data_IF_079632196699
#
_entry.id   IF_079632196699
#
_cell.length_a   1.000
_cell.length_b   1.000
_cell.length_c   1.000
_cell.angle_alpha   90.00
_cell.angle_beta   90.00
_cell.angle_gamma   90.00
#
_symmetry.space_group_name_H-M   'P 1'
#
loop_
_entity.id
_entity.type
_entity.pdbx_description
1 polymer ?
#
# COMPACT_ATOMS: atom_id res chain seq x y z
N UNK A 1 1.10 -34.29 16.91
CA UNK A 1 2.24 -33.07 17.49
C UNK A 1 1.65 -32.34 18.84
N UNK A 2 3.41 -32.85 19.63
CA UNK A 2 2.80 -32.39 20.91
C UNK A 2 2.72 -31.71 21.47
N UNK A 3 1.91 -31.11 22.40
CA UNK A 3 1.35 -30.37 23.04
C UNK A 3 2.55 -29.11 23.93
N UNK A 4 3.88 -30.44 24.26
CA UNK A 4 4.62 -30.29 25.15
C UNK A 4 5.70 -28.86 24.21
N UNK A 5 5.77 -29.03 22.69
CA UNK A 5 6.94 -28.32 21.57
C UNK A 5 6.23 -27.00 21.88
N UNK A 6 4.53 -26.79 21.16
CA UNK A 6 3.79 -25.69 21.65
C UNK A 6 4.41 -24.96 22.55
N UNK A 7 3.90 -25.34 23.88
CA UNK A 7 4.27 -25.07 25.37
C UNK A 7 5.58 -24.19 25.09
N UNK A 8 7.15 -24.63 24.85
CA UNK A 8 7.83 -24.64 24.91
C UNK A 8 8.11 -23.63 23.72
N UNK A 9 7.70 -23.28 22.46
CA UNK A 9 7.63 -22.23 21.65
C UNK A 9 7.31 -21.40 22.04
N UNK A 10 5.89 -21.35 22.96
CA UNK A 10 5.20 -20.17 23.34
C UNK A 10 6.12 -19.61 24.39
N UNK A 11 6.69 -20.57 25.39
CA UNK A 11 7.95 -20.04 26.19
C UNK A 11 8.79 -19.24 25.80
N UNK A 12 9.23 -19.41 24.80
CA UNK A 12 10.50 -19.06 24.15
C UNK A 12 10.33 -17.93 23.26
N UNK A 13 8.93 -17.46 23.24
CA UNK A 13 8.31 -16.37 21.94
C UNK A 13 7.69 -15.46 23.26
N UNK A 14 7.43 -15.81 24.44
CA UNK A 14 7.22 -14.78 25.54
C UNK A 14 8.53 -14.22 26.16
N UNK A 15 9.54 -14.93 26.72
CA UNK A 15 11.05 -14.71 26.79
C UNK A 15 11.32 -13.53 25.90
N UNK A 16 11.47 -14.16 23.93
CA UNK A 16 11.96 -13.04 23.37
C UNK A 16 11.20 -11.60 23.29
N UNK A 17 9.79 -11.51 23.80
CA UNK A 17 9.35 -10.14 23.62
C UNK A 17 9.60 -9.31 25.13
N UNK A 18 9.95 -10.09 26.42
CA UNK A 18 10.37 -9.31 27.57
C UNK A 18 11.50 -8.67 27.39
N UNK A 19 12.31 -9.60 26.05
CA UNK A 19 13.73 -9.19 26.45
C UNK A 19 14.16 -8.35 24.73
N UNK A 20 13.31 -7.52 24.54
CA UNK A 20 13.24 -7.17 23.32
C UNK A 20 13.15 -5.57 23.69
N UNK A 21 15.07 -4.98 23.04
CA UNK A 21 15.68 -4.32 23.40
C UNK A 21 14.72 -2.68 23.24
N UNK A 22 13.76 -2.28 22.69
CA UNK A 22 12.41 -1.74 22.55
C UNK A 22 11.21 -2.21 22.03
N UNK A 23 10.19 -1.64 23.18
CA UNK A 23 8.68 -1.96 22.90
C UNK A 23 8.07 -0.94 22.12
N UNK A 24 8.56 -0.07 21.76
CA UNK A 24 8.53 0.96 20.88
C UNK A 24 9.40 1.81 20.07
N UNK A 25 9.54 1.49 18.90
CA UNK A 25 11.59 2.32 18.63
C UNK A 25 11.22 3.68 18.73
N UNK A 26 12.35 4.33 19.32
CA UNK A 26 12.42 5.86 19.18
C UNK A 26 11.55 6.88 18.12
N UNK A 27 12.19 6.34 16.96
CA UNK A 27 11.26 6.90 15.61
C UNK A 27 9.93 6.98 15.92
N UNK A 28 8.89 5.83 16.08
CA UNK A 28 7.69 5.76 16.43
C UNK A 28 7.10 6.82 17.96
N UNK A 29 7.93 6.87 18.83
CA UNK A 29 7.60 7.09 19.45
C UNK A 29 6.89 9.33 19.58
N UNK A 30 7.27 9.97 18.20
CA UNK A 30 6.83 11.40 18.08
C UNK A 30 5.80 11.03 17.01
N UNK A 31 5.38 9.40 16.63
CA UNK A 31 4.42 9.41 15.51
C UNK A 31 2.50 10.14 15.50
N UNK A 32 2.26 10.48 16.56
CA UNK A 32 1.35 11.23 16.60
C UNK A 32 1.55 13.34 16.13
N UNK A 33 2.59 13.46 16.41
CA UNK A 33 2.85 14.99 15.91
C UNK A 33 3.77 15.04 14.56
N UNK A 34 4.54 13.85 14.28
CA UNK A 34 5.43 13.93 12.74
C UNK A 34 5.19 12.99 12.07
N UNK A 35 3.93 11.58 12.31
CA UNK A 35 3.57 10.76 11.12
C UNK A 35 2.57 11.77 10.52
N UNK A 36 2.89 10.91 9.14
CA UNK A 36 2.33 11.60 8.14
C UNK A 36 0.36 11.57 7.79
N UNK A 37 0.32 10.87 9.11
CA UNK A 37 -1.37 10.85 8.96
C UNK A 37 -1.96 11.94 10.01
N UNK A 38 -0.93 12.88 11.14
CA UNK A 38 -1.27 13.74 11.57
C UNK A 38 -0.75 14.79 10.99
N UNK A 39 0.28 14.91 10.23
CA UNK A 39 0.99 15.63 9.67
C UNK A 39 0.51 16.32 8.23
N UNK A 40 0.59 15.33 7.03
CA UNK A 40 0.51 16.04 6.23
C UNK A 40 -1.19 15.65 5.77
N UNK A 41 -1.77 14.51 6.00
CA UNK A 41 -3.12 14.41 5.69
C UNK A 41 -4.12 15.11 6.37
N UNK A 42 -4.18 15.98 7.66
CA UNK A 42 -4.54 17.09 8.25
C UNK A 42 -4.46 18.49 7.47
N UNK A 43 -3.07 18.38 6.67
CA UNK A 43 -3.09 19.63 5.98
C UNK A 43 -3.65 19.52 4.63
N UNK A 44 -3.75 18.15 3.87
CA UNK A 44 -4.54 18.01 3.13
C UNK A 44 -5.73 18.45 2.87
N UNK A 45 -6.06 18.08 4.23
CA UNK A 45 -8.20 17.65 4.78
C UNK A 45 -8.39 19.13 4.79
N UNK A 46 -8.08 20.17 5.48
CA UNK A 46 -7.74 21.46 6.07
C UNK A 46 -7.55 22.50 4.82
N UNK A 47 -6.63 22.50 3.79
CA UNK A 47 -5.77 23.08 3.16
C UNK A 47 -6.18 23.15 1.86
N UNK A 48 -6.31 21.35 1.51
CA UNK A 48 -6.55 21.32 -0.46
C UNK A 48 -6.75 20.42 -0.47
N UNK A 49 -8.78 20.37 -0.73
CA UNK A 49 -9.53 19.26 -0.47
C UNK A 49 -9.17 18.39 -2.17
N UNK A 50 -8.63 19.14 -2.94
CA UNK A 50 -8.38 18.46 -4.08
C UNK A 50 -7.17 17.56 -4.75
N UNK A 51 -6.26 17.79 -3.86
CA UNK A 51 -5.20 17.26 -3.33
C UNK A 51 -5.68 16.19 -2.70
N UNK A 52 -6.13 16.29 -1.52
CA UNK A 52 -6.90 15.01 -0.83
C UNK A 52 -7.80 13.76 -1.37
N UNK A 53 -8.20 14.58 -2.90
CA UNK A 53 -9.18 13.56 -3.82
C UNK A 53 -8.35 12.53 -4.51
N UNK A 54 -7.12 13.12 -4.80
CA UNK A 54 -5.83 12.80 -5.96
C UNK A 54 -5.37 11.62 -4.86
N UNK A 55 -5.07 12.03 -3.03
CA UNK A 55 -4.36 11.27 -2.18
C UNK A 55 -5.24 10.37 -2.04
N UNK A 56 -6.56 10.33 -1.99
CA UNK A 56 -7.17 9.00 -1.03
C UNK A 56 -8.35 8.82 -2.02
N UNK A 57 -8.31 9.33 -3.41
CA UNK A 57 -9.55 8.97 -4.28
C UNK A 57 -10.93 8.83 -3.93
N UNK A 58 -10.97 9.85 -2.81
CA UNK A 58 -12.15 10.57 -1.59
C UNK A 58 -12.20 11.83 -1.34
N UNK A 59 -13.40 12.20 -0.79
CA UNK A 59 -13.60 13.63 -0.05
C UNK A 59 -13.28 12.99 0.91
N UNK A 60 -12.80 14.33 1.99
CA UNK A 60 -12.74 13.91 3.68
C UNK A 60 -14.50 13.52 4.07
N UNK A 61 -15.07 13.75 3.52
CA UNK A 61 -16.51 13.56 4.00
C UNK A 61 -16.65 12.40 4.13
N UNK A 62 -16.01 11.25 2.70
CA UNK A 62 -16.85 10.32 2.81
C UNK A 62 -16.07 9.27 3.50
N UNK A 63 -14.56 9.93 3.40
CA UNK A 63 -13.57 9.10 4.54
C UNK A 63 -14.10 9.67 5.44
N UNK A 64 -13.80 9.92 6.68
CA UNK A 64 -14.56 10.27 7.81
C UNK A 64 -15.63 8.97 8.17
N UNK A 65 -16.71 9.17 7.02
CA UNK A 65 -18.02 8.24 7.06
C UNK A 65 -17.90 6.97 6.61
N UNK A 66 -16.87 6.39 6.06
CA UNK A 66 -16.28 5.35 6.18
C UNK A 66 -15.18 4.99 7.16
N UNK A 67 -14.72 5.96 7.56
CA UNK A 67 -13.91 5.81 8.74
C UNK A 67 -14.74 5.30 10.12
N UNK A 68 -15.65 6.42 10.41
CA UNK A 68 -16.95 5.32 11.28
C UNK A 68 -17.63 4.10 11.01
N UNK A 69 -17.72 4.16 9.95
CA UNK A 69 -18.13 2.70 9.40
C UNK A 69 -17.97 1.40 10.11
N UNK A 70 -16.25 1.91 9.46
CA UNK A 70 -15.61 0.58 9.92
C UNK A 70 -14.86 0.39 11.49
N UNK A 71 -15.15 1.64 11.96
CA UNK A 71 -14.37 1.65 13.50
C UNK A 71 -14.35 0.73 14.21
N UNK A 72 -15.26 -0.54 14.67
CA UNK A 72 -15.33 -1.27 15.35
C UNK A 72 -14.88 -2.50 14.92
N UNK A 73 -14.52 -2.59 13.27
CA UNK A 73 -13.56 -3.84 13.01
C UNK A 73 -12.40 -3.15 12.64
N UNK A 74 -11.91 -2.54 12.84
CA UNK A 74 -10.20 -1.76 12.82
C UNK A 74 -9.71 -1.36 14.38
N UNK A 75 -10.43 -1.23 15.08
CA UNK A 75 -9.99 -1.17 16.04
C UNK A 75 -9.63 -2.04 16.56
N UNK A 76 -8.22 -2.53 17.13
CA UNK A 76 -7.90 -3.17 18.01
C UNK A 76 -7.52 -3.84 19.14
N UNK A 77 -7.86 -4.77 19.85
CA UNK A 77 -7.99 -4.29 21.78
C UNK A 77 -6.26 -4.13 21.80
N UNK A 78 -6.43 -3.52 22.60
CA UNK A 78 -4.99 -2.58 23.00
C UNK A 78 -4.33 -3.44 23.37
N UNK A 79 -2.75 -4.18 22.43
CA UNK A 79 -1.89 -4.71 22.37
C UNK A 79 -0.75 -4.27 22.84
N UNK A 80 -0.92 -2.48 22.42
CA UNK A 80 0.30 -2.01 22.46
C UNK A 80 0.58 -1.17 23.28
N UNK A 81 1.12 -0.47 23.44
CA UNK A 81 1.16 1.19 24.27
C UNK A 81 0.66 2.12 23.66
N UNK A 82 0.76 2.20 22.19
CA UNK A 82 0.49 3.23 21.03
C UNK A 82 -0.73 2.60 20.26
N UNK A 83 -1.38 2.24 19.88
CA UNK A 83 -2.31 1.33 19.10
C UNK A 83 -2.00 2.35 17.68
N UNK A 84 -2.07 1.98 16.47
CA UNK A 84 -2.87 2.69 15.35
C UNK A 84 -4.31 2.70 15.20
N UNK A 85 -4.54 3.81 15.11
CA UNK A 85 -5.63 4.38 15.27
C UNK A 85 -6.66 4.21 14.06
N UNK A 86 -8.31 3.65 13.72
CA UNK A 86 -9.05 2.96 12.67
C UNK A 86 -8.82 4.46 11.21
N UNK A 87 -9.01 5.52 11.89
CA UNK A 87 -8.43 6.72 10.28
C UNK A 87 -7.35 6.51 9.92
N UNK A 88 -6.35 5.90 10.61
CA UNK A 88 -5.01 5.88 10.41
C UNK A 88 -4.49 4.60 9.54
N UNK A 89 -5.47 3.78 9.81
CA UNK A 89 -5.49 2.55 9.47
C UNK A 89 -5.87 2.60 8.00
N UNK A 90 -7.55 2.79 7.88
CA UNK A 90 -8.02 2.84 6.87
C UNK A 90 -7.28 4.07 6.01
N UNK A 91 -6.44 4.71 5.74
CA UNK A 91 -5.73 5.96 5.13
C UNK A 91 -4.28 4.77 5.06
N UNK A 92 -3.39 4.21 5.30
CA UNK A 92 -2.68 3.20 5.48
C UNK A 92 -3.09 2.29 4.36
N UNK A 93 -4.36 1.60 4.57
CA UNK A 93 -4.89 0.70 3.45
C UNK A 93 -5.04 1.31 2.00
N UNK A 94 -5.85 2.27 2.21
CA UNK A 94 -6.20 2.87 1.03
C UNK A 94 -4.97 3.58 0.01
N UNK A 95 -3.55 3.90 0.54
CA UNK A 95 -2.27 4.34 -0.20
C UNK A 95 -2.27 2.82 -0.47
N UNK A 96 -1.96 1.78 0.46
CA UNK A 96 -1.19 0.63 -0.49
C UNK A 96 -2.02 0.12 -1.30
N UNK A 97 -3.54 -0.05 -1.50
CA UNK A 97 -4.05 0.06 -2.53
C UNK A 97 -3.78 0.70 -3.71
N UNK A 98 -3.64 2.05 -3.72
CA UNK A 98 -3.39 3.09 -5.17
C UNK A 98 -1.61 2.73 -5.62
N UNK A 99 -1.20 2.25 -4.59
CA UNK A 99 0.09 1.62 -5.07
C UNK A 99 0.23 0.35 -5.92
N UNK A 100 -0.36 -1.01 -5.11
CA UNK A 100 -0.85 -1.87 -6.00
C UNK A 100 -1.85 -1.43 -7.79
N UNK A 101 -2.50 -0.55 -7.48
CA UNK A 101 -3.78 -0.02 -8.69
C UNK A 101 -2.77 0.37 -9.71
N UNK A 102 -1.79 1.10 -9.01
CA UNK A 102 -0.47 1.78 -9.97
C UNK A 102 0.38 0.95 -10.61
N UNK A 103 0.62 0.16 -9.95
CA UNK A 103 1.39 -1.17 -10.19
C UNK A 103 0.71 -2.65 -10.69
N UNK A 104 -0.16 -2.38 -10.72
CA UNK A 104 -1.08 -3.31 -11.70
C UNK A 104 -1.63 -2.69 -13.16
N UNK A 105 -1.76 -1.70 -12.92
CA UNK A 105 -2.45 -0.17 -14.18
C UNK A 105 -1.34 -0.80 -15.26
N UNK A 106 -0.14 -0.43 -14.85
CA UNK A 106 1.15 -0.37 -15.78
C UNK A 106 1.26 -1.78 -16.08
N UNK A 107 1.01 -2.89 -15.29
CA UNK A 107 1.34 -3.90 -16.40
C UNK A 107 -0.04 -4.00 -17.25
N UNK A 108 -1.24 -4.10 -16.84
CA UNK A 108 -2.07 -4.31 -17.58
C UNK A 108 -2.07 -2.95 -19.36
N UNK A 109 -1.27 -2.11 -18.92
CA UNK A 109 -1.46 -1.28 -20.23
C UNK A 109 -0.55 -2.07 -20.70
N UNK A 110 0.62 -2.61 -20.57
CA UNK A 110 1.57 -3.42 -21.34
C UNK A 110 1.45 -4.54 -21.86
N UNK A 111 0.71 -5.10 -21.10
CA UNK A 111 0.36 -6.72 -21.07
C UNK A 111 -1.14 -7.38 -22.02
N UNK A 112 -1.36 -7.17 -22.83
CA UNK A 112 -2.55 -7.43 -23.32
C UNK A 112 -3.42 -8.73 -22.93
N UNK A 113 -2.68 -9.47 -22.48
CA UNK A 113 -3.55 -10.51 -21.76
C UNK A 113 -4.64 -10.20 -20.38
N UNK A 114 -4.18 -9.17 -19.70
CA UNK A 114 -4.86 -8.58 -19.09
C UNK A 114 -5.95 -7.57 -19.13
N UNK A 115 -5.80 -7.70 -20.62
CA UNK A 115 -7.27 -6.54 -21.09
C UNK A 115 -8.22 -7.32 -21.79
N UNK A 116 -8.16 -8.92 -21.75
CA UNK A 116 -9.42 -9.33 -22.36
C UNK A 116 -9.75 -10.39 -21.14
N UNK A 117 -10.91 -11.18 -20.95
CA UNK A 117 -10.89 -12.46 -19.83
C UNK A 117 -10.01 -13.16 -20.30
N UNK A 118 -9.59 -13.84 -19.15
CA UNK A 118 -8.50 -14.62 -19.10
C UNK A 118 -9.49 -16.30 -18.48
N UNK A 119 -9.23 -16.80 -20.04
CA UNK A 119 -10.11 -18.16 -19.95
C UNK A 119 -9.12 -18.77 -19.04
N UNK A 120 -9.26 -19.25 -17.70
CA UNK A 120 -8.50 -20.46 -17.40
C UNK A 120 -8.66 -20.63 -16.13
N UNK A 121 -8.34 -22.23 -15.39
CA UNK A 121 -8.21 -21.76 -14.15
C UNK A 121 -7.66 -21.31 -13.27
N UNK A 122 -7.90 -20.93 -11.99
CA UNK A 122 -6.98 -20.17 -10.88
C UNK A 122 -5.70 -20.46 -10.72
N UNK A 123 -5.01 -21.77 -11.28
CA UNK A 123 -3.39 -21.95 -11.05
C UNK A 123 -3.00 -21.77 -12.08
N UNK A 124 -3.56 -21.86 -13.50
CA UNK A 124 -3.24 -21.55 -14.41
C UNK A 124 -3.07 -19.77 -14.95
N UNK A 125 -3.87 -19.03 -14.00
CA UNK A 125 -4.06 -17.71 -13.92
C UNK A 125 -2.96 -17.30 -12.92
N UNK A 126 -2.53 -17.77 -12.03
CA UNK A 126 -1.21 -17.92 -10.75
C UNK A 126 -0.06 -17.64 -11.64
N UNK A 127 -0.08 -18.73 -12.60
CA UNK A 127 1.12 -19.23 -13.58
C UNK A 127 1.57 -17.70 -14.19
N UNK A 128 0.58 -16.98 -14.52
CA UNK A 128 0.33 -16.51 -15.76
C UNK A 128 1.01 -14.88 -15.28
N UNK A 129 0.05 -14.98 -14.04
CA UNK A 129 0.88 -13.58 -13.52
C UNK A 129 1.52 -13.42 -13.03
N UNK A 130 2.56 -14.65 -12.21
CA UNK A 130 3.78 -15.00 -12.05
C UNK A 130 4.94 -14.64 -13.25
N UNK A 131 4.73 -15.01 -14.21
CA UNK A 131 5.44 -15.08 -15.58
C UNK A 131 5.34 -14.05 -15.87
N UNK A 132 4.36 -13.16 -16.00
CA UNK A 132 4.72 -11.75 -16.53
C UNK A 132 5.38 -10.59 -15.66
N UNK A 133 5.08 -10.52 -13.96
CA UNK A 133 5.70 -10.19 -13.06
C UNK A 133 7.30 -10.26 -13.55
N UNK A 134 7.81 -11.77 -13.48
CA UNK A 134 9.20 -11.93 -13.97
C UNK A 134 9.80 -11.07 -15.03
N UNK A 135 8.67 -11.09 -16.33
CA UNK A 135 9.24 -10.42 -17.60
C UNK A 135 8.91 -9.20 -17.48
N UNK A 136 8.08 -8.42 -16.86
CA UNK A 136 8.20 -7.17 -16.33
C UNK A 136 9.15 -6.33 -15.55
N UNK A 137 9.86 -7.60 -14.80
CA UNK A 137 10.94 -6.55 -13.63
C UNK A 137 12.26 -7.46 -14.90
N UNK A 138 12.43 -7.67 -15.80
CA UNK A 138 13.82 -8.19 -16.24
C UNK A 138 14.00 -7.39 -17.70
N UNK A 139 12.67 -6.69 -17.86
CA UNK A 139 12.49 -6.11 -19.35
C UNK A 139 12.93 -4.72 -18.34
N UNK A 140 12.64 -3.74 -17.35
CA UNK A 140 12.32 -3.12 -16.75
C UNK A 140 14.24 -2.85 -16.35
N UNK A 141 14.46 -4.06 -16.23
CA UNK A 141 15.94 -4.01 -15.31
C UNK A 141 17.33 -3.82 -16.72
N UNK A 142 16.66 -4.07 -17.95
CA UNK A 142 17.52 -4.47 -18.72
C UNK A 142 17.61 -2.92 -19.91
N UNK A 143 18.70 -2.76 -19.86
CA UNK A 143 18.99 -1.13 -20.12
C UNK A 143 18.34 -0.62 -21.43
N UNK A 144 18.57 -1.85 -22.22
CA UNK A 144 17.86 -1.26 -24.09
C UNK A 144 16.71 -1.42 -24.06
N UNK A 145 16.17 -2.32 -23.38
CA UNK A 145 14.42 -2.30 -22.91
C UNK A 145 13.87 -1.46 -22.35
N UNK A 146 14.34 -1.15 -21.19
CA UNK A 146 13.78 -0.08 -20.37
C UNK A 146 13.01 1.08 -20.65
N UNK A 147 13.72 1.65 -21.82
CA UNK A 147 13.36 3.15 -21.91
C UNK A 147 12.20 3.01 -23.17
N UNK A 148 11.87 2.22 -23.65
CA UNK A 148 10.65 1.57 -24.87
C UNK A 148 9.97 1.10 -24.15
N UNK A 149 10.25 -0.14 -23.12
CA UNK A 149 8.74 -0.86 -22.34
C UNK A 149 7.79 0.40 -21.57
N UNK A 150 8.85 0.99 -20.72
CA UNK A 150 8.52 1.89 -20.07
C UNK A 150 9.10 3.24 -20.05
N UNK A 151 8.20 3.82 -21.11
CA UNK A 151 8.93 5.31 -21.30
C UNK A 151 8.55 6.38 -20.18
N UNK A 152 9.15 7.16 -19.68
CA UNK A 152 8.91 8.13 -18.51
C UNK A 152 7.37 8.60 -18.50
N UNK A 153 6.65 8.80 -19.83
CA UNK A 153 5.43 9.43 -19.75
C UNK A 153 4.39 8.06 -19.42
N UNK A 154 5.08 7.19 -19.22
CA UNK A 154 3.88 5.98 -19.45
C UNK A 154 4.03 5.96 -17.50
N UNK A 155 4.52 6.42 -16.50
CA UNK A 155 4.66 6.47 -14.80
C UNK A 155 4.07 7.79 -14.54
N UNK A 156 3.81 7.77 -13.42
CA UNK A 156 3.01 9.11 -12.18
C UNK A 156 4.65 9.41 -12.33
N UNK A 157 4.42 10.90 -12.15
CA UNK A 157 5.81 11.29 -12.25
C UNK A 157 5.09 12.35 -10.96
N UNK A 158 6.24 12.58 -10.12
CA UNK A 158 6.33 13.77 -8.92
C UNK A 158 7.30 14.85 -9.46
N UNK A 159 6.76 16.03 -9.62
CA UNK A 159 7.88 17.30 -9.80
C UNK A 159 8.36 17.44 -8.36
N UNK A 160 9.39 18.79 -8.96
CA UNK A 160 10.14 19.30 -7.87
C UNK A 160 9.71 20.03 -6.64
N UNK A 161 8.35 20.69 -6.91
CA UNK A 161 7.22 21.48 -6.18
C UNK A 161 6.48 20.25 -5.62
N UNK A 162 6.65 18.68 -5.67
CA UNK A 162 5.67 17.54 -5.32
C UNK A 162 4.45 17.31 -6.03
N UNK A 163 4.04 18.04 -7.29
CA UNK A 163 2.85 17.66 -8.20
C UNK A 163 2.94 16.75 -9.25
N UNK A 164 1.82 15.80 -8.81
CA UNK A 164 2.02 14.68 -9.32
C UNK A 164 1.52 14.63 -11.01
N UNK A 165 2.47 14.55 -11.87
CA UNK A 165 1.79 14.27 -13.16
C UNK A 165 1.32 12.96 -13.47
N UNK A 166 0.13 12.26 -13.79
CA UNK A 166 -0.21 11.29 -14.31
C UNK A 166 0.06 10.65 -15.37
N UNK A 167 0.72 9.65 -15.28
CA UNK A 167 1.47 8.38 -16.17
C UNK A 167 0.37 7.72 -17.15
N UNK A 168 0.80 8.11 -18.91
CA UNK A 168 -0.09 7.66 -19.74
C UNK A 168 -1.02 6.09 -19.49
N UNK A 169 -0.46 5.12 -18.60
CA UNK A 169 -1.07 3.75 -18.36
C UNK A 169 -2.70 3.89 -18.06
N UNK A 170 -3.00 5.81 -17.35
CA UNK A 170 -4.56 5.72 -17.02
C UNK A 170 -5.17 6.17 -18.59
N UNK A 171 -4.94 6.12 -19.83
CA UNK A 171 -5.27 6.24 -20.83
C UNK A 171 -5.58 5.50 -21.78
N UNK A 172 -4.86 4.31 -21.69
CA UNK A 172 -4.21 3.15 -22.39
C UNK A 172 -5.12 2.33 -21.81
N UNK A 173 -6.46 2.29 -21.41
CA UNK A 173 -7.33 1.19 -20.45
C UNK A 173 -8.76 1.66 -21.20
#
# INVERSE_FOLDING_TARGET
>A
MDDTLLLLLHHRRKKRQLERRWYVRPINEGRLLTGQFHTLVAQLELKDPEWYFKYFRMTPMKFHELAEMLKCELLKPGTHKMPIGPSERLALTLRARRIVENAFGIMCSQWQIFNRRIEGDPTTVDKIVKAVVCLHNYLKKNENSNGIYAPSSLIDREDANGDTHEGDWRTSM
#
